data_IF_701976783216
#
_entry.id   IF_701976783216
#
_cell.length_a   1.000
_cell.length_b   1.000
_cell.length_c   1.000
_cell.angle_alpha   90.00
_cell.angle_beta   90.00
_cell.angle_gamma   90.00
#
_symmetry.space_group_name_H-M   'P 1'
#
loop_
_entity.id
_entity.type
_entity.pdbx_description
1 polymer ?
#
# COMPACT_ATOMS: atom_id res chain seq x y z
N UNK A 1 -73.80 -61.75 -42.02
CA UNK A 1 -74.74 -61.14 -41.46
C UNK A 1 -74.51 -61.34 -40.08
N UNK A 2 -74.19 -60.13 -39.82
CA UNK A 2 -73.90 -59.88 -38.36
C UNK A 2 -75.45 -59.59 -37.20
N UNK A 3 -75.00 -59.23 -35.81
CA UNK A 3 -76.21 -59.09 -35.00
C UNK A 3 -76.53 -57.27 -35.05
N UNK A 4 -77.79 -56.89 -35.50
CA UNK A 4 -78.08 -55.58 -35.28
C UNK A 4 -78.53 -55.54 -34.13
N UNK A 5 -78.16 -54.30 -34.00
CA UNK A 5 -78.81 -53.74 -31.98
C UNK A 5 -79.46 -52.58 -32.65
N UNK A 6 -80.95 -52.67 -32.35
CA UNK A 6 -82.06 -52.01 -32.45
C UNK A 6 -82.39 -51.55 -31.30
N UNK A 7 -82.56 -49.81 -31.15
CA UNK A 7 -83.31 -49.24 -30.37
C UNK A 7 -84.82 -48.71 -30.71
N UNK A 8 -85.53 -48.54 -29.42
CA UNK A 8 -86.63 -47.75 -29.72
C UNK A 8 -86.68 -46.17 -29.22
N UNK A 9 -86.71 -45.45 -29.98
CA UNK A 9 -86.66 -43.91 -29.79
C UNK A 9 -87.75 -43.57 -29.19
N UNK A 10 -87.67 -42.35 -28.35
CA UNK A 10 -89.20 -41.49 -28.04
C UNK A 10 -90.10 -41.41 -28.88
N UNK A 11 -90.19 -41.30 -30.10
CA UNK A 11 -91.18 -41.07 -31.06
C UNK A 11 -91.70 -42.15 -31.77
N UNK A 12 -91.53 -43.42 -31.34
CA UNK A 12 -91.98 -44.57 -31.44
C UNK A 12 -91.59 -45.44 -32.54
N UNK A 13 -90.87 -44.87 -33.57
CA UNK A 13 -90.21 -45.43 -34.73
C UNK A 13 -88.51 -46.18 -34.01
N UNK A 14 -88.35 -47.34 -34.41
CA UNK A 14 -87.58 -48.43 -34.27
C UNK A 14 -86.30 -47.83 -35.35
N UNK A 15 -85.35 -47.85 -34.85
CA UNK A 15 -84.22 -47.56 -35.24
C UNK A 15 -82.89 -48.60 -35.13
N UNK A 16 -82.72 -49.58 -35.94
CA UNK A 16 -81.35 -50.79 -36.12
C UNK A 16 -80.60 -49.86 -36.93
N UNK A 17 -79.19 -50.09 -36.02
CA UNK A 17 -77.96 -49.64 -36.48
C UNK A 17 -76.95 -50.85 -36.39
N UNK A 18 -76.12 -51.34 -37.69
CA UNK A 18 -74.64 -52.16 -37.14
C UNK A 18 -73.81 -51.84 -36.16
N UNK A 19 -73.87 -53.14 -35.47
CA UNK A 19 -73.18 -52.66 -33.38
C UNK A 19 -71.91 -52.31 -34.14
N UNK A 20 -71.60 -51.38 -33.24
CA UNK A 20 -70.21 -50.94 -33.24
C UNK A 20 -68.67 -51.87 -33.44
N UNK A 21 -68.36 -51.85 -34.57
CA UNK A 21 -67.30 -53.16 -34.89
C UNK A 21 -66.10 -52.59 -33.73
N UNK A 22 -65.72 -53.45 -32.64
CA UNK A 22 -65.13 -53.78 -31.59
C UNK A 22 -63.79 -53.74 -32.52
N UNK A 23 -62.94 -53.04 -32.61
CA UNK A 23 -61.40 -53.19 -32.89
C UNK A 23 -61.00 -55.02 -32.90
N UNK A 24 -61.37 -55.50 -33.57
CA UNK A 24 -60.54 -57.09 -33.35
C UNK A 24 -60.13 -57.32 -34.64
N UNK A 25 -58.81 -56.27 -34.52
CA UNK A 25 -57.53 -56.84 -35.57
C UNK A 25 -57.68 -58.42 -36.21
N UNK A 26 -58.21 -58.32 -37.48
CA UNK A 26 -57.77 -59.40 -38.43
C UNK A 26 -57.26 -59.42 -38.95
N UNK A 27 -56.73 -60.15 -38.75
CA UNK A 27 -55.80 -61.42 -40.10
C UNK A 27 -54.03 -60.55 -39.66
N UNK A 28 -53.02 -60.83 -39.06
CA UNK A 28 -51.88 -61.50 -39.78
C UNK A 28 -50.65 -60.19 -39.57
N UNK A 29 -50.63 -59.10 -39.33
CA UNK A 29 -50.03 -58.05 -39.10
C UNK A 29 -49.76 -57.74 -37.87
N UNK A 30 -50.68 -58.00 -36.67
CA UNK A 30 -50.39 -57.23 -35.51
C UNK A 30 -50.02 -58.62 -34.08
N UNK A 31 -48.92 -58.81 -34.80
CA UNK A 31 -48.45 -59.62 -33.06
C UNK A 31 -46.70 -60.36 -33.70
N UNK A 32 -46.14 -59.02 -33.88
CA UNK A 32 -44.44 -59.44 -33.90
C UNK A 32 -43.71 -58.20 -33.59
N UNK A 33 -43.70 -57.44 -33.24
CA UNK A 33 -42.59 -56.77 -32.92
C UNK A 33 -42.44 -56.22 -31.42
N UNK A 34 -42.71 -57.08 -30.71
CA UNK A 34 -41.89 -57.16 -29.58
C UNK A 34 -41.22 -58.14 -28.26
N UNK A 35 -40.17 -58.46 -29.50
CA UNK A 35 -38.88 -59.15 -29.28
C UNK A 35 -37.69 -58.56 -29.89
N UNK A 36 -37.26 -57.83 -31.38
CA UNK A 36 -36.27 -57.26 -31.38
C UNK A 36 -36.83 -55.98 -30.49
N UNK A 37 -37.68 -55.64 -29.77
CA UNK A 37 -37.66 -54.12 -29.27
C UNK A 37 -37.22 -54.30 -27.68
N UNK A 38 -37.44 -55.85 -27.08
CA UNK A 38 -36.61 -56.59 -25.82
C UNK A 38 -34.85 -56.18 -25.79
N UNK A 39 -34.44 -56.76 -27.47
CA UNK A 39 -33.07 -56.89 -27.34
C UNK A 39 -32.32 -55.44 -27.33
N UNK A 40 -32.96 -54.72 -28.58
CA UNK A 40 -32.61 -53.42 -28.52
C UNK A 40 -32.51 -52.79 -26.92
N UNK A 41 -33.70 -52.56 -26.12
CA UNK A 41 -34.05 -51.87 -25.28
C UNK A 41 -32.83 -52.46 -24.11
N UNK A 42 -32.66 -53.87 -24.65
CA UNK A 42 -31.71 -54.28 -23.42
C UNK A 42 -30.09 -54.20 -23.30
N UNK A 43 -29.51 -53.66 -24.56
CA UNK A 43 -28.41 -52.97 -25.65
C UNK A 43 -28.16 -51.58 -25.09
N UNK A 44 -29.55 -50.95 -25.06
CA UNK A 44 -29.86 -49.51 -24.86
C UNK A 44 -29.20 -49.20 -23.26
N UNK A 45 -30.20 -50.22 -22.54
CA UNK A 45 -29.97 -49.81 -20.95
C UNK A 45 -28.63 -50.45 -20.90
N UNK A 46 -27.48 -51.32 -21.20
CA UNK A 46 -26.39 -51.72 -21.06
C UNK A 46 -24.95 -50.27 -21.60
N UNK A 47 -25.46 -49.91 -22.76
CA UNK A 47 -24.41 -48.91 -23.29
C UNK A 47 -25.01 -48.19 -22.43
N UNK A 48 -26.50 -47.08 -22.23
CA UNK A 48 -26.35 -46.36 -20.62
C UNK A 48 -25.47 -46.00 -19.49
N UNK A 49 -25.73 -47.54 -19.16
CA UNK A 49 -25.03 -47.94 -17.75
C UNK A 49 -23.06 -47.58 -17.94
N UNK A 50 -22.60 -47.86 -19.22
CA UNK A 50 -21.15 -47.65 -19.41
C UNK A 50 -21.11 -46.22 -19.48
N UNK A 51 -22.26 -45.67 -20.09
CA UNK A 51 -22.01 -44.10 -20.58
C UNK A 51 -22.47 -43.66 -19.16
N UNK A 52 -23.12 -44.08 -18.26
CA UNK A 52 -23.22 -43.40 -16.61
C UNK A 52 -22.01 -43.56 -15.79
N UNK A 53 -21.09 -44.62 -15.98
CA UNK A 53 -20.07 -45.07 -15.08
C UNK A 53 -18.72 -44.18 -15.47
N UNK A 54 -18.43 -44.09 -17.69
CA UNK A 54 -17.88 -43.29 -17.69
C UNK A 54 -17.82 -41.85 -17.31
N UNK A 55 -19.34 -41.34 -17.09
CA UNK A 55 -20.01 -39.56 -16.50
C UNK A 55 -19.06 -39.74 -14.97
N UNK A 56 -19.35 -41.06 -14.42
CA UNK A 56 -19.12 -41.13 -12.82
C UNK A 56 -17.37 -41.10 -12.54
N UNK A 57 -16.96 -41.46 -13.46
CA UNK A 57 -15.52 -41.44 -13.08
C UNK A 57 -14.43 -40.29 -13.79
N UNK A 58 -15.60 -39.76 -14.72
CA UNK A 58 -14.81 -38.05 -15.50
C UNK A 58 -15.73 -37.31 -14.29
N UNK A 59 -16.37 -37.76 -13.94
CA UNK A 59 -16.33 -36.33 -12.03
C UNK A 59 -15.73 -36.59 -11.40
N UNK A 60 -15.75 -38.01 -10.43
CA UNK A 60 -14.86 -38.24 -10.02
C UNK A 60 -13.02 -37.79 -10.34
N UNK A 61 -12.67 -37.97 -10.62
CA UNK A 61 -11.49 -37.69 -11.22
C UNK A 61 -11.19 -35.67 -11.67
N UNK A 62 -12.02 -35.52 -12.22
CA UNK A 62 -12.14 -34.17 -12.30
C UNK A 62 -12.24 -32.90 -11.02
N UNK A 63 -12.99 -33.98 -10.04
CA UNK A 63 -13.35 -33.13 -8.30
C UNK A 63 -12.02 -33.44 -7.73
N UNK A 64 -11.15 -34.32 -7.69
CA UNK A 64 -9.84 -35.05 -7.64
C UNK A 64 -9.01 -33.64 -8.01
N UNK A 65 -8.99 -33.11 -9.25
CA UNK A 65 -7.68 -32.27 -9.54
C UNK A 65 -8.40 -31.12 -9.10
N UNK A 66 -9.78 -31.21 -9.17
CA UNK A 66 -9.90 -29.50 -8.54
C UNK A 66 -9.75 -29.31 -6.74
N UNK A 67 -9.90 -30.63 -5.84
CA UNK A 67 -9.18 -30.85 -4.75
C UNK A 67 -7.46 -30.57 -4.52
N UNK A 68 -6.87 -31.02 -5.19
CA UNK A 68 -5.53 -30.96 -5.24
C UNK A 68 -5.01 -29.60 -6.02
N UNK A 69 -5.46 -28.86 -7.09
CA UNK A 69 -5.56 -27.42 -7.28
C UNK A 69 -5.79 -26.72 -6.26
N UNK A 70 -7.18 -26.84 -5.78
CA UNK A 70 -7.32 -26.28 -4.24
C UNK A 70 -6.30 -26.14 -3.33
N UNK A 71 -5.82 -27.03 -3.19
CA UNK A 71 -4.84 -27.77 -2.13
C UNK A 71 -3.40 -26.51 -2.20
N UNK A 72 -3.10 -27.07 -3.22
CA UNK A 72 -1.67 -26.25 -3.94
C UNK A 72 -2.00 -24.90 -4.38
N UNK A 73 -3.11 -24.43 -4.23
CA UNK A 73 -3.19 -23.05 -3.97
C UNK A 73 -2.96 -22.21 -2.90
N UNK A 74 -4.08 -23.09 -2.03
CA UNK A 74 -3.56 -22.56 -0.32
C UNK A 74 -2.30 -22.35 -0.20
N UNK A 75 -1.72 -23.06 -0.55
CA UNK A 75 -0.31 -23.75 -0.05
C UNK A 75 0.46 -22.57 -0.91
N UNK A 76 0.55 -22.44 -1.40
CA UNK A 76 0.82 -20.95 -2.40
C UNK A 76 0.37 -19.56 -1.85
N UNK A 77 -0.80 -19.96 -1.51
CA UNK A 77 -1.26 -18.72 -0.84
C UNK A 77 -0.41 -18.31 0.33
N UNK A 78 -0.33 -19.21 1.39
CA UNK A 78 0.19 -19.55 2.35
C UNK A 78 1.51 -18.81 2.22
N UNK A 79 2.24 -19.45 1.62
CA UNK A 79 3.59 -19.58 1.16
C UNK A 79 3.56 -17.62 1.03
N UNK A 80 2.92 -17.35 -0.13
CA UNK A 80 2.83 -15.61 -0.68
C UNK A 80 2.79 -15.00 0.87
N UNK A 81 2.24 -15.22 1.93
CA UNK A 81 1.59 -13.99 2.63
C UNK A 81 2.46 -14.37 4.16
N UNK A 82 3.41 -15.58 4.35
CA UNK A 82 4.27 -15.85 4.55
C UNK A 82 6.25 -14.75 4.52
N UNK A 83 6.26 -15.02 2.65
CA UNK A 83 7.42 -13.55 2.11
C UNK A 83 6.63 -12.64 2.48
N UNK A 84 5.81 -12.36 2.31
CA UNK A 84 5.25 -10.96 2.27
C UNK A 84 5.39 -10.63 3.52
N UNK A 85 5.20 -11.44 4.55
CA UNK A 85 4.81 -10.62 5.59
C UNK A 85 6.62 -10.65 6.50
N UNK A 86 7.37 -11.59 6.32
CA UNK A 86 8.92 -11.28 6.24
C UNK A 86 9.44 -10.54 5.59
N UNK A 87 9.38 -10.37 4.22
CA UNK A 87 10.33 -8.77 3.77
C UNK A 87 9.44 -7.76 4.22
N UNK A 88 8.45 -7.71 4.86
CA UNK A 88 7.99 -6.27 5.54
C UNK A 88 8.64 -6.22 6.70
N UNK A 89 8.92 -7.05 7.25
CA UNK A 89 9.49 -7.19 8.95
C UNK A 89 11.10 -6.68 8.72
N UNK A 90 11.64 -7.53 7.75
CA UNK A 90 12.98 -7.22 7.53
C UNK A 90 13.00 -5.78 6.90
N UNK A 91 12.41 -4.87 6.09
CA UNK A 91 12.40 -3.97 5.83
C UNK A 91 11.88 -2.90 6.88
N UNK A 92 10.98 -3.54 7.76
CA UNK A 92 10.86 -2.25 8.72
C UNK A 92 12.44 -2.19 9.73
N UNK A 93 12.70 -3.58 10.36
CA UNK A 93 13.94 -3.66 10.61
C UNK A 93 15.02 -3.11 10.32
N UNK A 94 15.42 -3.08 8.69
CA UNK A 94 16.26 -2.52 8.31
C UNK A 94 16.40 -0.75 8.69
N UNK A 95 14.96 -0.42 8.10
CA UNK A 95 14.39 1.34 8.30
C UNK A 95 15.02 1.69 9.71
N UNK A 96 14.67 0.56 10.88
CA UNK A 96 14.93 1.34 12.27
C UNK A 96 16.07 1.29 12.48
N UNK A 97 17.15 -0.09 12.19
CA UNK A 97 18.71 -0.53 11.90
C UNK A 97 19.48 1.01 11.64
N UNK A 98 18.85 1.40 10.41
CA UNK A 98 19.39 2.77 9.70
C UNK A 98 19.03 4.05 10.62
N UNK A 99 18.00 4.30 10.97
CA UNK A 99 17.26 5.36 11.54
C UNK A 99 18.23 5.68 13.04
N UNK A 100 18.32 4.25 13.72
CA UNK A 100 19.02 4.64 14.78
C UNK A 100 21.07 4.52 14.86
N UNK A 101 21.29 4.32 13.50
CA UNK A 101 22.90 4.63 13.49
C UNK A 101 23.13 5.85 13.02
N UNK A 102 21.83 6.42 12.02
CA UNK A 102 21.97 8.03 11.58
C UNK A 102 21.65 8.56 13.23
N UNK A 103 20.63 8.86 13.56
CA UNK A 103 20.33 9.22 15.19
C UNK A 103 21.37 9.50 15.75
N UNK A 104 22.20 7.92 16.16
CA UNK A 104 23.56 8.00 16.63
C UNK A 104 24.51 9.45 16.40
N UNK A 105 24.88 9.00 14.96
CA UNK A 105 25.69 9.62 14.60
C UNK A 105 25.47 11.02 15.04
N UNK A 106 24.41 11.53 14.69
CA UNK A 106 23.73 13.19 14.62
C UNK A 106 23.96 13.35 16.47
N UNK A 107 23.83 12.60 17.24
CA UNK A 107 23.77 12.68 18.40
C UNK A 107 25.39 13.15 18.98
N UNK A 108 26.37 12.22 18.48
CA UNK A 108 27.42 12.12 18.51
C UNK A 108 28.13 13.41 18.16
N UNK A 109 27.87 13.76 16.50
CA UNK A 109 28.21 15.06 16.28
C UNK A 109 28.19 16.50 17.04
N UNK A 110 26.54 16.29 17.29
CA UNK A 110 25.69 17.53 17.98
C UNK A 110 26.92 17.38 19.29
N UNK A 111 27.09 16.55 20.57
CA UNK A 111 28.26 16.66 21.37
C UNK A 111 29.10 17.55 20.94
N UNK A 112 30.27 17.18 19.91
CA UNK A 112 31.37 17.40 19.50
C UNK A 112 30.89 19.01 19.04
N UNK A 113 29.37 19.43 18.72
CA UNK A 113 29.86 21.22 18.60
C UNK A 113 29.38 21.48 19.66
N UNK A 114 28.51 21.23 20.53
CA UNK A 114 28.12 22.19 21.59
C UNK A 114 29.07 22.37 22.35
N UNK A 115 30.31 20.98 22.69
CA UNK A 115 31.45 21.05 23.72
C UNK A 115 32.24 21.94 22.91
N UNK A 116 32.55 22.05 21.62
CA UNK A 116 33.26 23.26 20.98
C UNK A 116 32.69 24.78 20.91
N UNK A 117 31.14 25.20 20.81
CA UNK A 117 30.61 26.18 21.13
C UNK A 117 31.05 26.48 22.77
N UNK A 118 30.88 26.12 23.88
CA UNK A 118 31.17 26.20 24.72
C UNK A 118 32.54 26.36 25.09
N UNK A 119 33.44 25.97 24.82
CA UNK A 119 35.23 26.07 24.87
C UNK A 119 35.52 27.82 24.03
N UNK A 120 34.81 28.14 23.06
CA UNK A 120 35.11 28.82 22.45
C UNK A 120 33.90 30.45 23.29
N UNK A 121 32.83 30.10 24.07
CA UNK A 121 32.09 30.62 24.85
C UNK A 121 33.18 31.14 26.20
N UNK A 122 33.64 30.12 26.22
CA UNK A 122 35.01 30.45 27.87
C UNK A 122 35.57 30.97 27.22
N UNK A 123 36.19 30.87 26.31
CA UNK A 123 38.03 31.54 25.68
C UNK A 123 37.55 32.89 25.60
N UNK A 124 36.87 33.86 25.01
CA UNK A 124 35.70 34.78 24.85
C UNK A 124 35.35 35.60 26.38
N UNK A 125 35.19 35.13 27.35
CA UNK A 125 35.12 35.48 28.40
C UNK A 125 35.24 36.85 28.71
N UNK A 126 34.35 37.61 29.26
CA UNK A 126 34.33 39.33 29.14
C UNK A 126 34.96 39.99 28.07
N UNK A 127 35.00 39.57 26.71
CA UNK A 127 35.20 40.62 25.57
C UNK A 127 34.39 40.82 25.24
N UNK A 128 34.25 42.54 25.00
CA UNK A 128 32.83 43.34 24.93
C UNK A 128 32.24 43.93 23.87
N UNK A 129 33.76 43.81 22.83
CA UNK A 129 33.63 43.84 21.08
C UNK A 129 34.42 43.53 20.46
N UNK A 130 34.78 43.58 19.12
CA UNK A 130 35.90 42.67 18.15
C UNK A 130 36.86 42.98 18.76
N UNK A 131 37.35 44.69 19.19
CA UNK A 131 38.46 44.84 19.07
C UNK A 131 39.26 44.49 20.96
N UNK A 132 38.10 44.03 21.66
CA UNK A 132 39.16 43.42 22.72
C UNK A 132 39.18 41.78 22.40
N UNK A 133 38.61 41.49 21.67
CA UNK A 133 38.89 40.17 21.14
C UNK A 133 40.29 40.32 20.40
N UNK A 134 40.49 41.10 19.49
CA UNK A 134 41.85 41.25 18.58
C UNK A 134 43.18 41.24 19.82
N UNK A 135 42.78 42.08 20.66
CA UNK A 135 43.97 42.31 21.59
C UNK A 135 43.66 40.80 22.67
N UNK A 136 42.95 39.90 22.78
CA UNK A 136 43.38 38.53 23.28
C UNK A 136 44.03 37.71 22.31
N UNK A 137 44.65 38.17 21.27
CA UNK A 137 45.40 37.23 19.92
C UNK A 137 44.14 36.64 18.65
N UNK A 138 43.11 37.49 18.86
CA UNK A 138 41.63 36.57 17.57
C UNK A 138 42.27 37.53 16.82
N UNK A 139 43.23 37.25 15.70
CA UNK A 139 43.28 38.00 14.59
C UNK A 139 42.15 37.44 13.25
N UNK A 140 41.81 36.37 13.04
CA UNK A 140 41.06 36.09 12.09
C UNK A 140 39.73 36.32 11.82
N UNK A 141 39.61 36.78 10.73
CA UNK A 141 37.74 37.10 10.67
C UNK A 141 36.81 36.44 10.85
N UNK A 142 35.77 36.16 11.28
CA UNK A 142 34.92 35.13 11.42
C UNK A 142 33.68 35.69 12.49
N UNK A 143 33.16 34.30 13.01
CA UNK A 143 32.23 34.06 14.18
C UNK A 143 32.24 34.37 15.17
N UNK A 144 32.44 35.64 16.23
CA UNK A 144 33.11 35.34 17.55
C UNK A 144 31.67 35.82 18.41
N UNK A 145 31.85 35.28 19.97
CA UNK A 145 30.79 35.31 21.17
C UNK A 145 31.33 37.03 21.97
N UNK A 146 30.92 38.12 21.92
CA UNK A 146 30.59 38.73 22.58
C UNK A 146 30.13 39.40 24.00
N UNK A 147 30.00 39.98 25.02
CA UNK A 147 29.24 39.94 26.17
C UNK A 147 28.90 41.57 26.04
N UNK A 148 27.33 41.70 25.87
CA UNK A 148 26.52 42.99 26.24
C UNK A 148 26.16 43.21 27.27
N UNK A 149 26.89 43.90 28.40
CA UNK A 149 26.55 44.04 29.36
C UNK A 149 25.69 44.67 29.47
N UNK A 150 24.53 45.48 28.59
CA UNK A 150 23.06 45.98 29.02
C UNK A 150 22.19 45.16 28.72
N UNK A 151 22.48 43.77 28.21
CA UNK A 151 21.40 42.38 28.25
C UNK A 151 21.77 41.55 28.73
N UNK A 152 23.32 41.39 29.81
CA UNK A 152 23.71 40.58 30.79
C UNK A 152 23.92 39.40 29.94
N UNK A 153 24.29 39.26 28.55
CA UNK A 153 24.35 37.99 27.67
C UNK A 153 25.39 38.21 26.75
N UNK A 154 26.04 36.95 26.37
CA UNK A 154 26.47 36.67 25.09
C UNK A 154 26.15 36.92 23.61
N UNK A 155 26.36 37.39 22.56
CA UNK A 155 25.84 37.21 21.45
C UNK A 155 26.89 37.30 20.44
N UNK A 156 26.33 36.04 19.33
CA UNK A 156 27.07 36.17 18.47
C UNK A 156 27.32 36.95 17.12
N UNK A 157 28.54 37.56 16.94
CA UNK A 157 28.86 38.83 15.84
C UNK A 157 30.06 38.27 14.84
N UNK A 158 29.59 38.99 13.63
CA UNK A 158 30.83 38.90 13.04
C UNK A 158 32.39 39.70 13.25
N UNK A 159 33.03 39.32 13.42
CA UNK A 159 34.51 40.50 13.83
C UNK A 159 35.13 40.61 12.65
N UNK A 160 35.40 41.25 11.75
CA UNK A 160 36.46 41.55 10.74
C UNK A 160 37.75 42.21 11.58
N UNK A 161 38.60 41.28 11.90
CA UNK A 161 40.20 41.77 12.47
C UNK A 161 41.25 41.79 10.84
N UNK A 162 40.59 41.57 10.08
CA UNK A 162 41.70 41.83 8.92
C UNK A 162 41.78 43.10 7.58
N UNK A 163 40.83 43.78 7.84
CA UNK A 163 39.81 45.14 7.24
C UNK A 163 40.81 46.28 8.18
N UNK A 164 41.26 46.69 7.52
CA UNK A 164 41.71 48.64 8.01
C UNK A 164 42.39 48.37 9.63
N UNK A 165 43.38 47.64 9.73
CA UNK A 165 44.06 47.16 11.04
C UNK A 165 42.54 46.06 12.04
N UNK A 166 41.61 45.66 11.60
CA UNK A 166 40.47 44.96 12.25
C UNK A 166 40.27 45.80 13.67
N UNK A 167 39.95 44.79 14.04
CA UNK A 167 38.57 45.19 15.70
C UNK A 167 37.03 45.18 15.01
N UNK A 168 36.73 45.25 13.90
CA UNK A 168 35.90 45.91 13.77
C UNK A 168 34.81 44.78 14.19
N UNK A 169 33.58 45.14 14.79
CA UNK A 169 32.24 44.39 15.14
C UNK A 169 31.09 45.11 13.98
N UNK A 170 30.99 43.95 13.16
CA UNK A 170 29.74 43.99 11.98
C UNK A 170 28.52 44.03 12.37
N UNK A 171 28.08 45.13 12.10
CA UNK A 171 26.46 45.45 12.46
C UNK A 171 25.45 44.75 11.33
N UNK A 172 26.01 45.20 10.39
CA UNK A 172 24.93 44.26 9.28
C UNK A 172 26.31 44.03 8.27
N UNK A 173 25.71 42.86 7.31
CA UNK A 173 25.89 42.13 6.28
C UNK A 173 25.38 41.79 5.44
N UNK A 174 25.95 42.33 4.00
CA UNK A 174 25.36 41.92 2.94
C UNK A 174 25.95 41.49 1.69
N UNK A 175 25.69 40.49 1.04
CA UNK A 175 26.65 39.83 0.16
C UNK A 175 25.63 39.12 -1.01
N UNK A 176 24.88 38.52 -0.84
CA UNK A 176 24.18 37.50 -1.79
C UNK A 176 22.37 37.77 -2.25
N UNK A 177 22.13 38.58 -0.97
CA UNK A 177 20.37 38.23 -0.85
C UNK A 177 19.66 37.33 -0.41
N UNK A 178 20.19 36.20 0.26
CA UNK A 178 20.09 35.27 0.82
C UNK A 178 19.06 35.70 1.87
N UNK A 179 19.04 37.14 2.44
CA UNK A 179 17.95 37.46 3.82
C UNK A 179 17.15 38.49 3.08
N UNK A 180 16.17 38.85 3.06
CA UNK A 180 15.01 40.04 3.34
C UNK A 180 15.45 40.71 4.38
N UNK A 181 15.61 41.96 3.88
CA UNK A 181 15.85 43.24 5.00
C UNK A 181 14.60 43.98 4.91
N UNK A 182 13.45 44.19 4.10
CA UNK A 182 12.42 44.53 3.71
C UNK A 182 11.51 43.68 4.73
N UNK A 183 11.94 44.72 6.21
CA UNK A 183 10.91 43.80 7.53
C UNK A 183 10.93 44.90 8.44
N UNK A 184 9.41 44.96 9.19
CA UNK A 184 8.98 45.59 10.20
C UNK A 184 10.10 45.88 11.31
N UNK A 185 9.83 46.89 12.00
CA UNK A 185 10.87 47.80 12.96
C UNK A 185 10.72 46.46 14.07
N UNK A 186 9.68 45.71 14.66
CA UNK A 186 10.31 44.31 15.67
C UNK A 186 11.49 44.11 15.10
N UNK A 187 11.62 43.86 13.84
CA UNK A 187 12.56 42.56 13.14
C UNK A 187 13.77 43.48 13.45
N UNK A 188 13.98 44.52 13.27
CA UNK A 188 15.21 45.95 13.16
C UNK A 188 15.81 45.63 14.83
N UNK A 189 14.53 45.84 15.94
CA UNK A 189 14.73 45.83 16.89
C UNK A 189 15.70 44.42 17.33
N UNK A 190 15.19 42.94 17.34
CA UNK A 190 15.37 42.19 17.78
C UNK A 190 16.89 41.43 17.17
N UNK A 191 17.33 41.85 15.50
CA UNK A 191 18.20 40.71 14.87
C UNK A 191 17.33 40.30 14.13
N UNK A 192 17.98 39.75 12.63
CA UNK A 192 17.70 38.76 12.01
C UNK A 192 18.61 38.23 11.46
N UNK A 193 18.76 37.44 10.63
CA UNK A 193 19.26 36.64 9.67
C UNK A 193 20.51 35.34 9.86
N UNK A 194 21.20 35.30 9.60
CA UNK A 194 22.55 34.25 9.89
C UNK A 194 24.18 35.39 10.15
N UNK A 195 24.50 35.13 11.30
CA UNK A 195 25.92 36.04 11.09
C UNK A 195 27.20 35.31 10.89
N UNK A 196 27.09 34.41 10.10
CA UNK A 196 27.37 33.38 9.44
C UNK A 196 27.81 34.22 7.67
N UNK A 197 26.30 34.30 7.37
CA UNK A 197 25.60 34.80 6.27
C UNK A 197 25.41 36.71 6.12
N UNK A 198 24.28 36.53 5.51
CA UNK A 198 23.63 38.19 5.94
C UNK A 198 22.55 38.45 7.15
N UNK A 199 22.89 39.38 7.61
CA UNK A 199 22.24 39.76 9.31
C UNK A 199 22.06 41.13 9.26
N UNK A 200 21.35 41.35 10.26
CA UNK A 200 20.93 42.62 11.05
C UNK A 200 21.63 42.22 12.41
N UNK A 201 22.16 42.45 13.30
CA UNK A 201 22.46 42.29 14.53
C UNK A 201 20.85 43.01 15.99
N UNK A 202 20.25 43.63 15.15
CA UNK A 202 19.14 43.89 16.22
C UNK A 202 20.19 45.19 17.28
N UNK A 203 19.35 45.66 18.24
CA UNK A 203 18.82 46.82 19.08
C UNK A 203 19.61 46.45 20.37
#
# INVERSE_FOLDING_TARGET
MGPLVCFLLASGVFSCIPAPVSSQCTTKYCADDDKDDTVLTAMVARLQETVDQLRQEQRHSMEQLRQDHQRSTEQLQQQLNFTAEQLRQDQEQSTDQLQQQFNHSVVEQQKHLTRLEETIASRTENARDCADLQKKGYTTSGVYYIYIAKLKRKVKVFCDQETDNGGWTVFQKRQDGSVDFYRDWKHYKEGFGDVGGEYWLGE
#
